data_IF_132518573253
#
_entry.id   IF_132518573253
#
_cell.length_a   1.000
_cell.length_b   1.000
_cell.length_c   1.000
_cell.angle_alpha   90.00
_cell.angle_beta   90.00
_cell.angle_gamma   90.00
#
_symmetry.space_group_name_H-M   'P 1'
#
loop_
_entity.id
_entity.type
_entity.pdbx_description
1 polymer ?
#
# COMPACT_ATOMS: atom_id res chain seq x y z
N UNK A 1 13.74 -17.76 -0.19
CA UNK A 1 12.83 -17.32 -0.23
C UNK A 1 11.34 -17.48 -0.74
N UNK A 2 10.51 -17.56 0.12
CA UNK A 2 9.14 -18.24 -0.06
C UNK A 2 8.40 -16.82 -0.90
N UNK A 3 8.22 -17.68 -2.51
CA UNK A 3 7.40 -16.91 -3.42
C UNK A 3 5.91 -16.75 -3.26
N UNK A 4 5.68 -18.28 -2.57
CA UNK A 4 4.06 -17.95 -2.57
C UNK A 4 3.64 -17.01 -1.50
N UNK A 5 4.36 -16.96 -0.27
CA UNK A 5 3.78 -16.22 0.70
C UNK A 5 3.78 -14.61 0.38
N UNK A 6 4.73 -14.12 -0.35
CA UNK A 6 4.76 -12.80 -1.38
C UNK A 6 3.87 -12.59 -1.66
N UNK A 7 3.71 -13.57 -3.21
CA UNK A 7 2.32 -13.66 -4.04
C UNK A 7 0.74 -13.34 -3.11
N UNK A 8 0.75 -14.13 -2.12
CA UNK A 8 -0.34 -14.10 -1.49
C UNK A 8 -0.72 -12.50 -0.78
N UNK A 9 0.41 -12.27 -0.30
CA UNK A 9 0.32 -10.80 0.37
C UNK A 9 0.12 -9.73 -0.71
N UNK A 10 1.17 -9.85 -1.99
CA UNK A 10 0.88 -8.76 -3.28
C UNK A 10 -0.41 -8.85 -3.52
N UNK A 11 -1.13 -9.97 -3.97
CA UNK A 11 -2.60 -10.08 -4.61
C UNK A 11 -4.00 -9.55 -3.64
N UNK A 12 -3.63 -9.67 -2.24
CA UNK A 12 -4.40 -9.25 -1.31
C UNK A 12 -4.57 -7.82 -1.34
N UNK A 13 -3.28 -7.32 -1.38
CA UNK A 13 -3.52 -5.79 -1.53
C UNK A 13 -3.50 -4.91 -2.95
N UNK A 14 -3.09 -5.87 -4.07
CA UNK A 14 -3.24 -5.49 -5.23
C UNK A 14 -5.10 -4.96 -5.27
N UNK A 15 -5.75 -6.62 -4.64
CA UNK A 15 -7.23 -6.30 -4.70
C UNK A 15 -7.67 -5.14 -3.99
N UNK A 16 -7.22 -4.82 -3.05
CA UNK A 16 -7.50 -3.60 -2.05
C UNK A 16 -7.66 -2.51 -3.22
N UNK A 17 -6.36 -2.05 -4.04
CA UNK A 17 -6.26 -1.29 -4.39
C UNK A 17 -6.91 -1.00 -5.66
N UNK A 18 -7.38 -1.95 -6.64
CA UNK A 18 -7.87 -2.05 -7.26
C UNK A 18 -9.15 -1.74 -7.20
N UNK A 19 -9.93 -2.69 -6.08
CA UNK A 19 -11.18 -2.32 -5.28
C UNK A 19 -11.46 -0.57 -5.47
N UNK A 20 -10.69 -0.26 -4.10
CA UNK A 20 -10.52 1.44 -4.18
C UNK A 20 -10.63 2.64 -5.30
N UNK A 21 -10.32 1.89 -6.25
CA UNK A 21 -9.96 2.70 -7.54
C UNK A 21 -11.18 2.71 -8.36
N UNK A 22 -11.94 1.49 -8.42
CA UNK A 22 -13.17 1.25 -9.23
C UNK A 22 -14.25 1.38 -8.85
N UNK A 23 -14.41 1.54 -7.40
CA UNK A 23 -15.94 2.03 -6.55
C UNK A 23 -16.17 2.95 -6.15
N UNK A 24 -17.14 3.37 -6.34
CA UNK A 24 -17.38 4.63 -6.22
C UNK A 24 -17.87 4.88 -4.76
N UNK A 25 -17.53 5.86 -3.77
CA UNK A 25 -17.96 5.76 -2.18
C UNK A 25 -18.92 7.14 -1.75
N UNK A 26 -19.88 6.98 -1.11
CA UNK A 26 -20.23 8.32 -0.60
C UNK A 26 -19.51 9.10 0.15
N UNK A 27 -19.09 10.88 0.09
CA UNK A 27 -18.48 11.23 0.58
C UNK A 27 -17.66 11.14 2.05
N UNK A 28 -18.60 10.76 3.01
CA UNK A 28 -18.65 10.62 4.13
C UNK A 28 -17.44 9.11 4.47
N UNK A 29 -17.71 7.84 3.44
CA UNK A 29 -16.90 7.02 3.27
C UNK A 29 -15.34 7.03 2.74
N UNK A 30 -15.32 8.15 2.31
CA UNK A 30 -13.94 8.13 1.23
C UNK A 30 -12.60 8.41 2.43
N UNK A 31 -12.74 8.77 3.39
CA UNK A 31 -11.63 9.03 3.81
C UNK A 31 -11.09 7.95 4.76
N UNK A 32 -11.86 7.30 5.45
CA UNK A 32 -12.31 6.21 6.13
C UNK A 32 -11.22 4.77 5.37
N UNK A 33 -12.22 5.09 4.08
CA UNK A 33 -11.84 3.83 3.28
C UNK A 33 -10.12 4.37 2.84
N UNK A 34 -9.99 5.26 2.26
CA UNK A 34 -8.54 6.13 2.00
C UNK A 34 -7.47 5.66 2.88
N UNK A 35 -7.80 5.55 4.08
CA UNK A 35 -7.15 5.22 5.63
C UNK A 35 -6.81 3.48 5.31
N UNK A 36 -7.91 2.79 5.29
CA UNK A 36 -8.09 1.67 5.31
C UNK A 36 -7.06 0.78 3.86
N UNK A 37 -7.53 1.84 2.75
CA UNK A 37 -6.23 1.51 1.51
C UNK A 37 -4.83 1.74 2.15
N UNK A 38 -4.70 2.68 2.65
CA UNK A 38 -3.25 3.65 3.08
C UNK A 38 -2.65 2.09 4.08
N UNK A 39 -3.39 1.55 4.60
CA UNK A 39 -2.82 0.51 6.00
C UNK A 39 -3.17 -0.89 5.07
N UNK A 40 -3.01 -0.79 3.96
CA UNK A 40 -2.86 -2.24 2.85
C UNK A 40 -1.59 -3.05 2.95
N UNK A 41 -1.02 -2.15 2.88
CA UNK A 41 0.67 -2.48 3.15
C UNK A 41 1.19 -3.34 4.26
N UNK A 42 0.01 -3.51 5.40
CA UNK A 42 0.52 -3.99 7.06
C UNK A 42 -0.12 -5.21 6.63
N UNK A 43 -1.53 -5.76 6.13
CA UNK A 43 -2.10 -6.65 6.25
C UNK A 43 -1.11 -7.47 4.65
N UNK A 44 -0.94 -7.43 3.48
CA UNK A 44 0.11 -7.93 2.73
C UNK A 44 1.32 -7.97 3.62
N UNK A 45 1.84 -7.45 4.14
CA UNK A 45 3.38 -7.54 4.82
C UNK A 45 3.10 -8.52 5.58
N UNK A 46 1.85 -8.79 6.77
CA UNK A 46 1.74 -9.47 7.82
C UNK A 46 1.51 -11.52 7.05
N UNK A 47 1.26 -11.11 6.07
CA UNK A 47 0.73 -12.31 5.60
C UNK A 47 2.22 -12.82 4.43
N UNK A 48 2.90 -12.02 4.49
CA UNK A 48 3.62 -13.00 3.67
C UNK A 48 4.99 -13.10 4.76
N UNK A 49 5.16 -12.47 6.22
CA UNK A 49 6.01 -12.96 7.06
C UNK A 49 5.46 -13.65 8.17
N UNK A 50 4.33 -13.84 8.20
CA UNK A 50 4.01 -15.13 9.13
C UNK A 50 4.68 -16.67 8.68
N UNK A 51 4.98 -16.61 7.24
CA UNK A 51 5.45 -17.77 6.54
C UNK A 51 6.78 -17.73 6.36
N UNK A 52 7.92 -16.81 6.92
CA UNK A 52 9.23 -16.82 6.86
C UNK A 52 9.96 -17.34 8.20
N UNK A 53 11.59 -17.77 7.88
CA UNK A 53 11.66 -17.97 9.22
C UNK A 53 11.73 -16.91 10.24
N UNK A 54 13.45 -16.70 9.71
CA UNK A 54 13.89 -15.45 10.68
C UNK A 54 13.47 -14.39 10.48
N UNK A 55 14.05 -13.60 11.41
CA UNK A 55 13.27 -12.44 11.39
C UNK A 55 13.98 -11.38 10.38
N UNK A 56 15.36 -11.56 10.01
CA UNK A 56 15.35 -10.94 8.29
C UNK A 56 14.57 -11.29 7.12
N UNK A 57 14.34 -12.96 7.01
CA UNK A 57 13.81 -13.05 6.20
C UNK A 57 12.13 -12.62 5.77
N UNK A 58 11.57 -12.75 6.93
CA UNK A 58 10.18 -11.77 7.49
C UNK A 58 10.25 -10.68 6.63
N UNK A 59 11.55 -9.64 7.60
CA UNK A 59 11.26 -8.21 7.04
C UNK A 59 11.63 -8.36 5.44
N UNK A 60 12.44 -8.88 4.63
CA UNK A 60 12.41 -9.06 3.30
C UNK A 60 11.10 -9.64 2.29
N UNK A 61 10.42 -10.35 3.28
CA UNK A 61 9.28 -10.66 2.57
C UNK A 61 7.81 -9.74 2.70
N UNK A 62 7.96 -9.29 3.43
CA UNK A 62 7.22 -7.93 3.88
C UNK A 62 7.82 -6.99 3.23
N UNK A 63 8.84 -6.35 3.02
CA UNK A 63 9.15 -5.51 2.04
C UNK A 63 8.99 -5.73 0.28
N UNK A 64 8.89 -6.84 -0.17
CA UNK A 64 8.76 -7.83 -1.12
C UNK A 64 7.44 -7.54 -1.74
N UNK A 65 6.87 -7.79 -0.65
CA UNK A 65 4.98 -7.81 -0.69
C UNK A 65 4.38 -6.55 -0.81
N UNK A 66 5.05 -5.51 0.13
CA UNK A 66 4.19 -4.03 0.42
C UNK A 66 5.37 -3.28 -1.33
N UNK A 67 5.77 -3.95 -1.87
CA UNK A 67 6.55 -3.25 -2.78
C UNK A 67 5.28 -3.74 -4.12
N UNK A 68 5.35 -5.31 -4.42
CA UNK A 68 4.17 -5.14 -5.47
C UNK A 68 2.59 -4.33 -5.21
N UNK A 69 2.31 -4.77 -3.94
CA UNK A 69 0.74 -4.05 -3.32
C UNK A 69 1.22 -2.60 -3.57
N UNK A 70 2.55 -1.60 -3.00
CA UNK A 70 2.49 -0.78 -3.71
C UNK A 70 2.67 -0.08 -4.50
N UNK A 71 3.31 -0.99 -5.64
CA UNK A 71 2.99 -0.83 -7.02
C UNK A 71 1.71 -0.77 -7.40
N UNK A 72 0.95 -1.67 -7.27
CA UNK A 72 -0.70 -2.15 -7.53
C UNK A 72 -0.75 -0.43 -7.45
N UNK A 73 -1.03 -0.76 -6.15
CA UNK A 73 -1.33 1.41 -5.00
C UNK A 73 -0.93 2.32 -6.49
N UNK A 74 0.03 2.12 -6.26
CA UNK A 74 0.87 3.37 -6.84
C UNK A 74 0.01 3.84 -8.55
N UNK A 75 -0.20 1.99 -9.00
CA UNK A 75 -1.05 2.28 -10.53
C UNK A 75 -2.42 2.90 -10.20
N UNK A 76 -3.25 2.26 -9.26
CA UNK A 76 -4.23 2.62 -9.27
C UNK A 76 -4.45 4.44 -8.49
N UNK A 77 -3.55 4.72 -7.80
CA UNK A 77 -3.57 6.43 -7.32
C UNK A 77 -3.31 7.13 -8.93
N UNK A 78 -2.70 6.52 -9.84
CA UNK A 78 -2.13 6.94 -10.83
C UNK A 78 -3.68 6.86 -11.18
N UNK A 79 -4.18 5.78 -12.10
CA UNK A 79 -5.36 6.16 -12.50
C UNK A 79 -6.68 6.69 -12.35
N UNK A 80 -6.32 6.56 -10.28
CA UNK A 80 -7.57 8.02 -10.17
C UNK A 80 -7.73 9.25 -10.54
N UNK A 81 -6.38 9.83 -10.67
CA UNK A 81 -5.97 11.09 -10.92
C UNK A 81 -6.76 11.40 -12.47
N UNK A 82 -6.91 10.27 -13.54
CA UNK A 82 -6.85 10.70 -15.15
C UNK A 82 -8.70 10.91 -15.07
N UNK A 83 -8.97 12.40 -15.77
CA UNK A 83 -10.24 12.37 -15.93
C UNK A 83 -11.21 11.65 -16.43
N UNK A 84 -12.94 11.30 -15.68
CA UNK A 84 -13.74 10.69 -15.50
C UNK A 84 -13.41 8.96 -15.12
N UNK A 85 -12.76 8.96 -13.97
CA UNK A 85 -12.74 8.14 -13.21
C UNK A 85 -13.84 8.23 -11.81
N UNK A 86 -13.99 7.33 -11.00
CA UNK A 86 -15.26 7.65 -10.43
C UNK A 86 -14.28 7.85 -9.03
N UNK A 87 -15.52 8.97 -8.06
CA UNK A 87 -15.48 8.97 -6.96
C UNK A 87 -15.66 8.66 -5.84
N UNK A 88 -14.33 7.54 -5.58
CA UNK A 88 -13.70 6.51 -4.75
C UNK A 88 -13.11 6.77 -3.36
N UNK A 89 -12.31 5.64 -3.05
CA UNK A 89 -11.18 6.03 -2.01
C UNK A 89 -10.25 6.64 -2.27
N UNK A 90 -9.85 6.55 -3.88
CA UNK A 90 -8.46 7.61 -3.84
C UNK A 90 -8.62 8.77 -4.44
N UNK A 91 -10.01 9.11 -4.18
CA UNK A 91 -10.18 10.39 -4.30
C UNK A 91 -10.00 11.57 -3.42
N UNK A 92 -9.53 10.48 -2.53
CA UNK A 92 -9.12 11.97 -1.40
C UNK A 92 -7.62 11.94 -1.77
N UNK A 93 -7.07 11.28 -2.58
CA UNK A 93 -5.89 11.25 -3.03
C UNK A 93 -5.96 12.59 -3.83
N UNK A 94 -6.07 12.61 -4.85
CA UNK A 94 -6.70 13.90 -5.60
C UNK A 94 -7.24 15.18 -4.88
N UNK A 95 -7.82 15.14 -3.90
CA UNK A 95 -8.13 16.08 -2.94
C UNK A 95 -6.66 17.05 -1.86
N UNK A 96 -5.94 15.99 -1.52
CA UNK A 96 -4.66 16.22 -0.96
C UNK A 96 -4.00 17.15 -1.75
N UNK A 97 -3.96 16.41 -3.37
CA UNK A 97 -2.89 17.36 -4.04
C UNK A 97 -3.69 18.35 -4.29
N UNK A 98 -4.96 18.62 -4.81
CA UNK A 98 -5.51 19.81 -4.86
C UNK A 98 -5.26 21.21 -4.19
N UNK A 99 -5.18 20.61 -2.75
CA UNK A 99 -5.35 21.36 -1.61
C UNK A 99 -4.15 21.79 -1.24
N UNK A 100 -2.87 20.72 -1.29
CA UNK A 100 -1.80 20.66 -1.59
C UNK A 100 -1.08 21.87 -2.56
N UNK A 101 -1.92 21.81 -3.48
CA UNK A 101 -1.27 22.62 -4.67
C UNK A 101 -1.24 24.47 -3.94
N UNK A 102 -1.92 24.71 -3.15
CA UNK A 102 -1.99 25.94 -2.96
C UNK A 102 -0.67 26.49 -2.25
N UNK A 103 -0.24 25.64 -1.89
CA UNK A 103 1.42 25.72 -0.84
C UNK A 103 2.16 25.84 -1.87
N UNK A 104 2.57 25.39 -3.03
CA UNK A 104 3.41 25.72 -4.17
C UNK A 104 3.90 26.88 -4.69
N UNK A 105 4.62 27.25 -4.87
CA UNK A 105 5.18 28.59 -5.78
C UNK A 105 4.11 28.66 -6.79
N UNK A 106 3.91 29.99 -7.26
CA UNK A 106 2.81 30.67 -8.46
C UNK A 106 3.17 29.93 -9.47
N UNK A 107 2.48 29.29 -10.44
CA UNK A 107 2.76 28.50 -11.62
C UNK A 107 3.75 26.75 -11.59
N UNK A 108 3.98 26.89 -10.33
CA UNK A 108 4.67 25.40 -10.60
C UNK A 108 3.39 24.30 -10.02
N UNK A 109 2.35 24.40 -9.34
CA UNK A 109 1.56 23.24 -9.72
C UNK A 109 0.89 22.71 -11.16
N UNK A 110 0.58 24.16 -11.82
CA UNK A 110 0.38 23.66 -13.54
C UNK A 110 2.09 23.09 -14.39
N UNK A 111 3.05 23.77 -14.14
CA UNK A 111 4.32 23.37 -14.39
C UNK A 111 4.58 22.31 -14.40
N UNK A 112 4.57 21.38 -13.11
CA UNK A 112 4.39 20.02 -13.15
C UNK A 112 3.61 18.74 -12.55
N UNK A 113 2.05 19.03 -13.10
CA UNK A 113 0.73 18.79 -12.35
C UNK A 113 1.50 17.19 -12.78
N UNK A 114 1.75 16.72 -14.01
CA UNK A 114 1.60 15.17 -14.05
C UNK A 114 2.87 14.82 -13.05
N UNK A 115 3.67 15.77 -12.81
CA UNK A 115 5.10 14.96 -12.08
C UNK A 115 4.67 14.82 -10.44
N UNK A 116 3.49 16.02 -10.17
CA UNK A 116 3.37 16.01 -8.61
C UNK A 116 1.86 14.56 -8.60
N UNK A 117 1.11 14.21 -9.94
CA UNK A 117 0.86 13.02 -9.62
C UNK A 117 1.62 11.76 -9.37
N UNK A 118 2.30 11.42 -10.08
CA UNK A 118 3.77 10.70 -10.07
C UNK A 118 4.25 10.34 -8.51
N UNK A 119 4.37 11.73 -8.48
CA UNK A 119 5.09 11.59 -6.97
C UNK A 119 3.82 11.43 -5.58
N UNK A 120 2.85 11.65 -6.06
CA UNK A 120 2.12 10.93 -5.22
C UNK A 120 1.65 9.49 -4.96
N UNK A 121 1.86 9.41 -6.13
CA UNK A 121 1.50 7.52 -6.24
C UNK A 121 2.93 7.15 -6.18
N UNK A 122 4.09 7.46 -6.16
CA UNK A 122 4.93 6.80 -5.65
C UNK A 122 5.05 6.79 -4.10
N UNK A 123 4.80 7.63 -3.94
CA UNK A 123 4.98 7.97 -1.81
C UNK A 123 3.92 7.44 -1.62
N UNK A 124 2.49 6.53 -1.90
CA UNK A 124 1.22 6.00 -1.15
C UNK A 124 2.25 4.74 -1.60
N UNK A 125 2.79 4.28 -2.70
CA UNK A 125 3.30 2.94 -3.07
C UNK A 125 4.95 2.80 -1.90
N UNK A 126 5.36 3.54 -1.44
CA UNK A 126 6.52 4.12 -0.61
C UNK A 126 6.02 3.50 0.96
N UNK A 127 5.17 4.31 1.14
CA UNK A 127 4.04 3.44 2.83
C UNK A 127 3.94 2.19 2.49
N UNK A 128 3.35 1.71 1.35
CA UNK A 128 3.27 0.14 1.33
C UNK A 128 4.47 -0.45 1.68
N UNK A 129 5.53 0.05 1.17
CA UNK A 129 6.91 -1.24 1.23
C UNK A 129 7.32 -0.78 2.49
N UNK A 130 7.21 0.51 3.40
CA UNK A 130 7.73 0.35 5.01
C UNK A 130 6.79 -0.41 5.83
N UNK A 131 5.17 -0.31 5.82
CA UNK A 131 4.50 -0.92 6.29
C UNK A 131 4.45 -2.25 6.20
N UNK A 132 4.62 -2.98 5.20
CA UNK A 132 5.00 -4.49 4.79
C UNK A 132 6.15 -4.88 5.40
N UNK A 133 7.19 -4.50 5.34
CA UNK A 133 8.72 -4.60 5.89
C UNK A 133 8.04 -4.84 7.62
N UNK A 134 7.67 -3.50 8.33
CA UNK A 134 7.47 -3.44 9.74
C UNK A 134 6.69 -4.60 9.96
N UNK A 135 5.41 -4.81 9.33
CA UNK A 135 4.05 -5.62 9.53
C UNK A 135 4.59 -6.86 9.55
N UNK A 136 5.53 -7.82 8.46
CA UNK A 136 6.03 -8.83 8.23
C UNK A 136 7.12 -8.98 9.92
N UNK A 137 8.35 -8.02 9.94
CA UNK A 137 8.95 -7.96 10.94
C UNK A 137 8.51 -8.27 12.52
N UNK A 138 7.12 -7.75 12.47
CA UNK A 138 6.42 -7.67 14.17
C UNK A 138 5.52 -9.41 13.77
N UNK A 139 5.54 -10.27 12.14
CA UNK A 139 4.38 -11.63 12.37
C UNK A 139 5.41 -12.89 13.07
N UNK A 140 4.63 -13.59 13.89
CA UNK A 140 4.72 -14.71 14.37
C UNK A 140 6.09 -15.61 13.39
N UNK A 141 7.07 -15.67 13.36
CA UNK A 141 8.00 -17.03 13.15
C UNK A 141 7.78 -18.08 13.18
N UNK A 142 8.16 -19.03 12.41
CA UNK A 142 8.29 -20.38 12.25
C UNK A 142 8.88 -21.04 13.90
N UNK A 143 9.80 -20.31 14.01
CA UNK A 143 10.75 -20.56 15.50
C UNK A 143 10.10 -20.53 16.61
N UNK A 144 8.27 -20.69 16.84
CA UNK A 144 7.60 -20.80 17.81
C UNK A 144 7.39 -22.32 17.81
N UNK A 145 7.34 -23.03 17.12
CA UNK A 145 7.80 -24.38 16.78
C UNK A 145 9.17 -25.38 17.34
N UNK A 146 9.69 -24.48 19.05
CA UNK A 146 10.33 -25.14 19.30
C UNK A 146 9.43 -26.05 20.21
N UNK A 147 9.56 -27.52 20.09
CA UNK A 147 8.45 -28.47 20.82
C UNK A 147 9.59 -28.42 21.50
N UNK A 148 8.89 -28.72 22.85
CA UNK A 148 9.18 -28.78 24.51
C UNK A 148 9.14 -30.11 24.41
N UNK A 149 10.04 -30.66 24.15
CA UNK A 149 10.76 -32.29 24.57
C UNK A 149 11.39 -32.07 25.91
N UNK A 150 10.10 -32.19 26.94
CA UNK A 150 10.66 -32.69 27.92
C UNK A 150 10.61 -33.63 28.44
N UNK A 151 11.89 -34.72 28.38
CA UNK A 151 11.95 -36.30 29.42
C UNK A 151 10.69 -36.27 30.31
#
# INVERSE_FOLDING_TARGET
>A
MNWRAVFVGATADAGFACFAAAVALPEAARWPAFAGVLAGGLVGGYLAGRRAGSWRDRVRHGALAGLLGGGALAVAVWWSLQPGTPDGALWSANYLLATGARWLPPGAAARYDALLGVATALACGTVYVVEGALAAGAAPGGESEIPLARD
#
